data_IF_923639051661
#
_entry.id   IF_923639051661
#
_cell.length_a   1.000
_cell.length_b   1.000
_cell.length_c   1.000
_cell.angle_alpha   90.00
_cell.angle_beta   90.00
_cell.angle_gamma   90.00
#
_symmetry.space_group_name_H-M   'P 1'
#
loop_
_entity.id
_entity.type
_entity.pdbx_description
1 polymer ?
#
# COMPACT_ATOMS: atom_id res chain seq x y z
N UNK A 1 -30.78 7.66 21.75
CA UNK A 1 -29.76 6.92 22.31
C UNK A 1 -28.74 6.79 21.97
N UNK A 2 -27.35 7.44 21.57
CA UNK A 2 -26.50 7.19 20.99
C UNK A 2 -25.69 5.84 21.42
N UNK A 3 -25.37 5.45 20.24
CA UNK A 3 -25.13 3.61 20.15
C UNK A 3 -23.29 4.00 20.31
N UNK A 4 -22.96 4.27 21.46
CA UNK A 4 -21.62 4.26 21.58
C UNK A 4 -20.72 2.87 22.54
N UNK A 5 -19.84 2.89 21.25
CA UNK A 5 -18.69 1.39 21.67
C UNK A 5 -17.86 2.02 22.58
N UNK A 6 -17.51 2.03 23.68
CA UNK A 6 -16.30 2.38 24.46
C UNK A 6 -15.27 2.60 23.91
N UNK A 7 -14.25 3.82 24.14
CA UNK A 7 -13.30 3.56 23.71
C UNK A 7 -12.11 2.60 23.70
N UNK A 8 -11.64 2.23 24.67
CA UNK A 8 -11.05 0.41 24.92
C UNK A 8 -11.59 -0.31 24.00
N UNK A 9 -12.78 -0.57 23.39
CA UNK A 9 -13.25 -1.46 22.54
C UNK A 9 -13.14 -0.96 21.26
N UNK A 10 -13.11 -0.05 20.60
CA UNK A 10 -12.97 0.63 19.39
C UNK A 10 -11.68 0.26 19.40
N UNK A 11 -10.28 0.92 20.19
CA UNK A 11 -8.97 0.87 20.06
C UNK A 11 -8.54 -0.58 20.01
N UNK A 12 -9.12 -1.58 20.86
CA UNK A 12 -8.81 -3.20 20.78
C UNK A 12 -9.73 -3.51 19.20
N UNK A 13 -10.79 -3.37 19.12
CA UNK A 13 -11.52 -3.48 17.05
C UNK A 13 -10.29 -2.95 16.52
N UNK A 14 -9.82 -1.81 16.46
CA UNK A 14 -8.74 -1.36 15.47
C UNK A 14 -7.63 -1.94 15.86
N UNK A 15 -6.88 -2.46 16.82
CA UNK A 15 -5.66 -3.05 17.01
C UNK A 15 -5.67 -4.28 16.46
N UNK A 16 -6.98 -5.53 16.72
CA UNK A 16 -6.60 -6.51 16.04
C UNK A 16 -7.00 -6.31 14.54
N UNK A 17 -7.92 -5.88 14.04
CA UNK A 17 -8.09 -4.93 12.26
C UNK A 17 -6.59 -4.81 11.76
N UNK A 18 -5.81 -3.86 12.50
CA UNK A 18 -4.32 -4.02 12.05
C UNK A 18 -3.67 -4.75 12.43
N UNK A 19 -3.39 -5.98 13.46
CA UNK A 19 -2.68 -6.75 13.57
C UNK A 19 -2.78 -7.54 12.37
N UNK A 20 -4.33 -8.42 12.16
CA UNK A 20 -4.92 -9.13 11.15
C UNK A 20 -4.40 -8.63 9.84
N UNK A 21 -4.46 -7.64 9.34
CA UNK A 21 -4.28 -7.08 8.22
C UNK A 21 -2.58 -6.69 7.74
N UNK A 22 -1.63 -6.53 9.06
CA UNK A 22 -0.95 -6.25 8.46
C UNK A 22 -0.15 -8.18 8.69
N UNK A 23 -0.07 -8.80 9.12
CA UNK A 23 0.17 -10.01 9.70
C UNK A 23 -0.39 -10.77 7.91
N UNK A 24 -1.28 -10.57 7.66
CA UNK A 24 -1.67 -10.85 6.09
C UNK A 24 -1.20 -10.52 5.41
N UNK A 25 -0.35 -9.17 5.14
CA UNK A 25 0.27 -8.10 4.27
C UNK A 25 1.70 -9.10 4.33
N UNK A 26 2.45 -8.54 5.20
CA UNK A 26 3.97 -9.39 5.32
C UNK A 26 4.08 -10.69 5.60
N UNK A 27 2.83 -11.51 5.94
CA UNK A 27 3.16 -13.36 5.26
C UNK A 27 2.73 -13.39 3.78
N UNK A 28 2.12 -13.01 3.31
CA UNK A 28 2.09 -12.72 1.62
C UNK A 28 3.05 -12.10 0.77
N UNK A 29 3.51 -11.03 1.29
CA UNK A 29 4.77 -10.63 0.38
C UNK A 29 5.74 -11.35 0.79
N UNK A 30 6.27 -12.23 2.15
CA UNK A 30 6.93 -13.16 2.03
C UNK A 30 6.98 -14.05 1.35
N UNK A 31 5.69 -14.65 1.17
CA UNK A 31 5.52 -15.61 0.15
C UNK A 31 5.62 -15.53 -1.20
N UNK A 32 5.55 -14.55 -1.76
CA UNK A 32 5.59 -13.88 -2.49
C UNK A 32 7.61 -13.68 -3.61
N UNK A 33 7.81 -13.08 -2.49
CA UNK A 33 9.35 -13.41 -2.31
C UNK A 33 10.10 -14.45 -2.52
N UNK A 34 9.40 -15.39 -1.46
CA UNK A 34 10.13 -16.71 -1.88
C UNK A 34 9.27 -17.72 -2.79
N UNK A 35 8.48 -17.61 -3.46
CA UNK A 35 7.97 -18.12 -4.08
C UNK A 35 7.83 -17.90 -5.87
N UNK A 36 7.79 -16.69 -5.39
CA UNK A 36 7.35 -15.61 -7.25
C UNK A 36 8.16 -14.99 -7.53
N UNK A 37 9.80 -14.77 -7.09
CA UNK A 37 10.69 -13.98 -7.26
C UNK A 37 11.36 -14.87 -8.09
N UNK A 38 11.95 -14.47 -9.44
CA UNK A 38 12.76 -15.27 -10.39
C UNK A 38 11.79 -16.13 -11.13
N UNK A 39 10.31 -16.42 -10.94
CA UNK A 39 9.67 -17.46 -11.56
C UNK A 39 8.81 -16.36 -12.82
N UNK A 40 8.30 -17.12 -13.39
CA UNK A 40 7.40 -17.15 -14.39
C UNK A 40 5.86 -16.63 -13.42
N UNK A 41 5.23 -15.60 -14.37
CA UNK A 41 4.04 -15.32 -13.53
C UNK A 41 3.16 -16.19 -13.37
N UNK A 42 2.14 -16.07 -12.49
CA UNK A 42 1.23 -17.94 -12.06
C UNK A 42 0.20 -17.09 -12.40
N UNK A 43 -0.20 -17.92 -13.81
CA UNK A 43 -2.21 -17.21 -14.51
C UNK A 43 -2.80 -18.39 -13.44
N UNK A 44 -3.85 -16.95 -12.84
CA UNK A 44 -4.74 -17.52 -11.53
C UNK A 44 -6.25 -17.93 -12.41
N UNK A 45 -6.59 -16.55 -13.46
CA UNK A 45 -7.53 -16.35 -14.65
C UNK A 45 -6.74 -15.91 -15.67
N UNK A 46 -7.14 -16.02 -16.72
CA UNK A 46 -6.42 -16.10 -18.15
C UNK A 46 -6.96 -14.90 -18.47
N UNK A 47 -5.99 -13.90 -18.83
CA UNK A 47 -6.25 -12.57 -19.34
C UNK A 47 -6.82 -11.47 -18.55
N UNK A 48 -6.82 -11.81 -17.09
CA UNK A 48 -7.51 -11.14 -15.76
C UNK A 48 -6.82 -11.05 -14.39
N UNK A 49 -6.17 -12.12 -14.21
CA UNK A 49 -5.48 -12.17 -12.91
C UNK A 49 -4.47 -13.45 -12.66
N UNK A 50 -3.29 -12.86 -12.45
CA UNK A 50 -1.56 -13.60 -12.09
C UNK A 50 -1.35 -12.67 -11.04
N UNK A 51 -0.20 -13.60 -10.46
CA UNK A 51 0.71 -13.59 -9.30
C UNK A 51 1.86 -13.60 -9.80
N UNK A 52 2.61 -12.11 -9.98
CA UNK A 52 3.72 -11.88 -10.22
C UNK A 52 4.70 -10.81 -9.54
N UNK A 53 6.02 -11.67 -9.27
CA UNK A 53 6.75 -10.89 -8.62
C UNK A 53 7.14 -9.41 -8.96
N UNK A 54 6.48 -8.45 -8.49
CA UNK A 54 6.90 -7.09 -8.63
C UNK A 54 7.97 -6.43 -7.74
N UNK A 55 9.09 -5.73 -7.82
CA UNK A 55 9.60 -5.15 -6.61
C UNK A 55 9.50 -3.36 -6.44
N UNK A 56 8.89 -2.46 -5.66
CA UNK A 56 8.40 -1.37 -5.97
C UNK A 56 9.48 0.04 -5.32
N UNK A 57 10.57 -0.07 -5.82
CA UNK A 57 11.64 1.02 -4.46
C UNK A 57 10.90 2.43 -4.93
N UNK A 58 10.14 3.09 -5.27
CA UNK A 58 9.13 4.57 -5.53
C UNK A 58 8.43 4.45 -6.54
N UNK A 59 7.51 3.79 -7.46
CA UNK A 59 6.93 3.89 -8.01
C UNK A 59 5.25 4.08 -7.65
N UNK A 60 4.55 4.36 -7.52
CA UNK A 60 3.07 4.71 -7.40
C UNK A 60 2.17 4.82 -8.78
N UNK A 61 1.25 4.37 -10.17
CA UNK A 61 1.06 4.24 -10.20
C UNK A 61 1.44 4.72 -11.89
N UNK A 62 3.04 4.48 -11.95
CA UNK A 62 3.96 4.90 -12.78
C UNK A 62 4.32 6.73 -12.50
N UNK A 63 4.18 6.93 -11.17
CA UNK A 63 4.49 8.61 -11.09
C UNK A 63 6.17 8.04 -9.96
N UNK A 64 7.14 9.02 -10.11
CA UNK A 64 8.71 8.66 -9.70
C UNK A 64 9.29 7.77 -10.57
N UNK A 65 8.94 6.75 -11.09
CA UNK A 65 10.09 6.15 -11.82
C UNK A 65 11.10 5.91 -10.82
N UNK A 66 12.29 5.65 -11.74
CA UNK A 66 13.53 5.34 -10.66
C UNK A 66 14.05 6.57 -9.69
N UNK A 67 13.06 7.61 -9.75
CA UNK A 67 13.58 9.11 -9.17
C UNK A 67 14.19 8.40 -7.61
N UNK A 68 15.68 8.57 -6.95
CA UNK A 68 16.25 8.58 -6.00
C UNK A 68 15.18 8.90 -4.88
N UNK A 69 14.72 9.99 -4.99
CA UNK A 69 14.07 10.59 -3.63
C UNK A 69 12.35 10.15 -3.72
N UNK A 70 11.91 9.87 -4.23
CA UNK A 70 10.68 9.12 -4.56
C UNK A 70 10.63 7.75 -3.30
N UNK A 71 11.21 7.24 -2.47
CA UNK A 71 10.87 6.65 -1.77
C UNK A 71 11.00 7.25 -0.19
N UNK A 72 11.67 8.22 -0.48
CA UNK A 72 11.62 9.21 1.14
C UNK A 72 10.13 9.96 1.13
N UNK A 73 9.54 10.61 -0.44
CA UNK A 73 8.65 11.15 -0.22
C UNK A 73 7.32 10.22 0.57
N UNK A 74 7.39 9.22 -0.13
CA UNK A 74 6.67 7.85 0.17
C UNK A 74 7.00 7.86 1.98
N UNK A 75 7.68 7.27 2.32
CA UNK A 75 8.15 7.49 3.77
C UNK A 75 7.20 8.58 4.77
N UNK A 76 7.78 9.55 4.44
CA UNK A 76 7.18 10.98 5.05
C UNK A 76 5.77 10.57 5.07
N UNK A 77 5.14 11.02 3.82
CA UNK A 77 3.72 11.28 3.59
C UNK A 77 2.75 10.04 4.66
N UNK A 78 3.57 8.70 4.31
CA UNK A 78 2.95 7.71 5.19
C UNK A 78 3.01 8.04 6.45
N UNK A 79 4.07 8.52 7.27
CA UNK A 79 4.49 8.92 8.92
C UNK A 79 3.48 10.26 8.83
N UNK A 80 2.75 11.21 8.44
CA UNK A 80 2.26 11.82 8.34
C UNK A 80 0.43 11.40 8.21
N UNK A 81 -0.06 10.68 7.25
CA UNK A 81 -0.82 10.07 7.60
C UNK A 81 -1.31 8.86 8.67
N UNK A 82 -0.55 8.29 9.04
CA UNK A 82 -0.78 7.20 10.06
C UNK A 82 -0.34 8.21 11.35
N UNK A 83 -0.51 9.00 11.71
CA UNK A 83 -0.21 9.97 12.49
C UNK A 83 -1.58 10.79 12.58
N UNK A 84 -2.34 10.90 11.75
CA UNK A 84 -3.59 11.79 11.24
C UNK A 84 -4.31 10.30 11.63
N UNK A 85 -4.02 9.07 11.16
CA UNK A 85 -5.11 8.25 11.22
C UNK A 85 -5.31 7.87 12.52
N UNK A 86 -4.39 7.92 13.71
CA UNK A 86 -4.54 7.36 15.20
C UNK A 86 -5.09 8.79 15.53
N UNK A 87 -5.12 9.73 15.40
CA UNK A 87 -5.62 11.25 15.62
C UNK A 87 -7.12 10.76 15.50
N UNK A 88 -7.74 10.53 14.40
CA UNK A 88 -9.16 9.75 14.50
C UNK A 88 -9.64 8.47 14.72
N UNK A 89 -8.63 7.74 14.95
CA UNK A 89 -8.82 6.69 15.64
C UNK A 89 -9.25 7.21 17.39
N UNK A 90 -8.18 7.95 17.96
CA UNK A 90 -8.14 8.62 18.92
C UNK A 90 -9.74 9.41 19.29
N UNK A 91 -9.78 10.52 18.34
CA UNK A 91 -11.11 11.55 18.56
C UNK A 91 -11.63 11.19 16.82
N UNK A 92 -12.76 10.89 16.78
CA UNK A 92 -13.46 9.69 15.74
C UNK A 92 -14.14 11.51 15.20
N UNK A 93 -14.41 11.92 13.85
CA UNK A 93 -14.87 13.02 13.45
C UNK A 93 -16.76 13.34 13.70
N UNK A 94 -16.81 12.62 14.04
CA UNK A 94 -18.66 12.47 14.82
C UNK A 94 -19.41 11.51 15.77
N UNK A 95 -20.31 11.66 16.26
CA UNK A 95 -21.37 11.14 16.95
C UNK A 95 -21.71 10.26 15.72
N UNK A 96 -21.28 8.46 16.07
CA UNK A 96 -21.78 7.45 15.04
C UNK A 96 -23.68 7.42 15.80
N UNK A 97 -24.31 7.15 15.04
CA UNK A 97 -25.78 7.30 15.24
C UNK A 97 -26.20 5.24 15.59
N UNK A 98 -25.27 4.64 14.99
CA UNK A 98 -25.30 3.14 15.20
C UNK A 98 -24.30 2.67 15.80
N UNK A 99 -24.05 1.68 16.31
CA UNK A 99 -22.40 0.81 16.93
C UNK A 99 -22.26 0.33 15.68
N UNK A 100 -22.71 -0.20 14.87
CA UNK A 100 -22.58 -0.70 13.33
C UNK A 100 -21.67 0.40 12.71
N UNK A 101 -22.67 1.62 12.45
CA UNK A 101 -21.69 2.73 12.29
C UNK A 101 -20.52 3.05 12.78
N UNK A 102 -20.23 3.23 13.75
CA UNK A 102 -19.20 3.36 14.67
C UNK A 102 -18.24 2.20 14.63
N UNK A 103 -18.35 1.26 14.64
CA UNK A 103 -17.53 -0.23 14.44
C UNK A 103 -17.13 0.16 12.16
N UNK A 104 -17.49 0.34 11.73
CA UNK A 104 -17.33 0.74 10.71
C UNK A 104 -16.28 1.37 10.14
N UNK A 105 -16.21 3.01 10.70
CA UNK A 105 -15.32 3.87 10.85
C UNK A 105 -13.74 3.35 11.23
N UNK A 106 -14.47 2.84 12.73
CA UNK A 106 -12.82 2.06 13.45
C UNK A 106 -12.12 1.04 12.35
N UNK A 107 -13.27 0.15 11.92
CA UNK A 107 -12.79 -0.78 10.64
C UNK A 107 -11.97 0.04 9.46
N UNK A 108 -12.54 0.89 8.71
CA UNK A 108 -12.07 1.24 8.18
C UNK A 108 -10.82 2.16 8.33
N UNK A 109 -10.38 3.18 9.60
CA UNK A 109 -9.39 3.29 9.72
C UNK A 109 -7.87 2.89 10.11
N UNK A 110 -8.49 1.32 11.01
CA UNK A 110 -7.55 0.67 10.98
C UNK A 110 -7.01 -0.06 9.82
N UNK A 111 -7.93 -0.73 8.63
CA UNK A 111 -7.52 -0.85 7.72
C UNK A 111 -6.85 -0.06 6.66
N UNK A 112 -7.00 1.32 6.64
CA UNK A 112 -6.36 2.32 5.82
C UNK A 112 -4.72 2.17 7.24
N UNK A 113 -4.07 2.12 8.26
CA UNK A 113 -3.32 2.12 9.19
C UNK A 113 -2.19 0.89 9.30
N UNK A 114 -3.75 -0.24 8.59
CA UNK A 114 -2.75 -1.68 7.78
C UNK A 114 -2.17 -1.29 6.77
N UNK A 115 -2.92 -1.07 5.79
CA UNK A 115 -2.22 -0.98 4.91
C UNK A 115 -0.95 0.12 4.65
N UNK A 116 -1.31 1.28 4.99
CA UNK A 116 -0.02 2.21 5.28
C UNK A 116 0.93 1.71 6.31
N UNK A 117 0.64 1.19 7.53
CA UNK A 117 2.24 0.34 8.07
C UNK A 117 2.93 -0.88 6.99
N UNK A 118 2.05 -1.60 6.19
CA UNK A 118 2.92 -3.00 5.97
C UNK A 118 3.36 -2.36 4.67
N UNK A 119 3.27 -1.28 4.06
CA UNK A 119 4.12 -0.70 3.03
C UNK A 119 4.95 0.22 3.58
N UNK A 120 4.85 0.58 4.75
CA UNK A 120 5.74 1.08 5.59
C UNK A 120 7.29 0.53 6.08
N UNK A 121 6.26 -0.39 6.53
CA UNK A 121 7.99 -1.74 6.90
C UNK A 121 8.42 -2.24 5.64
N UNK A 122 7.73 -2.56 4.75
CA UNK A 122 8.55 -2.97 3.52
C UNK A 122 9.88 -1.72 2.99
N UNK A 123 9.38 -0.50 2.94
CA UNK A 123 9.86 0.18 2.61
C UNK A 123 11.18 0.94 3.28
N UNK A 124 11.01 0.74 4.82
CA UNK A 124 12.50 0.74 5.98
C UNK A 124 13.34 -0.61 5.53
N UNK A 125 12.37 -1.82 5.63
CA UNK A 125 13.53 -3.35 5.99
C UNK A 125 13.39 -4.16 4.56
N UNK A 126 12.82 -3.77 3.48
CA UNK A 126 13.21 -5.01 2.26
C UNK A 126 13.93 -4.43 1.44
N UNK A 127 15.07 -5.18 1.67
CA UNK A 127 16.18 -4.91 0.32
C UNK A 127 15.75 -5.70 -0.93
N UNK A 128 15.63 -5.15 -1.72
CA UNK A 128 15.88 -5.98 -3.03
C UNK A 128 16.92 -5.69 -4.34
N UNK A 129 17.46 -6.52 -5.15
CA UNK A 129 18.08 -6.10 -6.27
C UNK A 129 16.94 -5.21 -7.47
N UNK A 130 17.14 -4.15 -7.98
CA UNK A 130 16.45 -3.24 -9.03
C UNK A 130 17.04 -3.24 -9.93
N UNK A 131 16.99 -3.29 -11.11
CA UNK A 131 17.35 -2.89 -12.67
C UNK A 131 17.03 -1.34 -12.78
N UNK A 132 17.75 -0.62 -12.78
CA UNK A 132 17.93 0.88 -12.83
C UNK A 132 18.27 0.86 -14.77
N UNK A 133 17.07 1.21 -15.53
CA UNK A 133 17.88 1.52 -16.56
C UNK A 133 18.69 3.00 -17.18
N UNK A 134 19.54 2.78 -17.57
CA UNK A 134 20.51 3.80 -18.13
C UNK A 134 19.98 4.69 -18.84
N UNK A 135 19.04 5.96 -18.74
CA UNK A 135 18.31 6.32 -19.46
C UNK A 135 19.04 6.99 -20.89
N UNK A 136 18.47 7.68 -21.90
CA UNK A 136 19.17 8.12 -22.60
C UNK A 136 20.00 9.58 -22.61
N UNK A 137 19.64 10.17 -21.19
CA UNK A 137 20.28 10.89 -20.58
C UNK A 137 20.86 10.36 -19.41
N UNK A 138 21.91 10.41 -19.39
CA UNK A 138 22.78 9.78 -18.18
C UNK A 138 22.73 10.47 -16.83
N UNK A 139 21.62 9.64 -16.37
CA UNK A 139 21.16 9.76 -14.65
C UNK A 139 22.44 10.54 -13.39
N UNK A 140 22.88 11.98 -13.31
CA UNK A 140 24.11 12.42 -12.53
C UNK A 140 24.24 11.55 -11.58
N UNK A 141 23.21 11.16 -10.18
CA UNK A 141 23.28 10.44 -9.42
C UNK A 141 24.05 9.05 -9.43
N UNK A 142 23.58 8.77 -10.76
CA UNK A 142 24.20 6.83 -11.12
C UNK A 142 25.97 7.37 -11.15
N UNK A 143 25.91 8.78 -11.58
CA UNK A 143 27.57 8.88 -11.71
C UNK A 143 28.40 9.21 -10.21
N UNK A 144 27.27 9.74 -9.52
CA UNK A 144 28.30 10.18 -8.20
C UNK A 144 28.26 8.96 -7.32
N UNK A 145 27.48 7.88 -6.86
CA UNK A 145 27.07 6.99 -5.79
C UNK A 145 27.12 5.61 -6.85
N UNK A 146 27.16 5.20 -7.85
CA UNK A 146 27.47 3.81 -8.64
C UNK A 146 28.37 3.74 -9.52
N UNK A 147 29.72 4.70 -9.26
CA UNK A 147 30.48 4.84 -10.57
C UNK A 147 31.50 3.63 -11.03
N UNK A 148 31.32 2.93 -10.22
CA UNK A 148 32.23 1.45 -10.15
C UNK A 148 31.11 0.61 -11.01
N UNK A 149 29.66 0.32 -10.90
CA UNK A 149 28.87 -0.42 -11.18
C UNK A 149 28.10 0.12 -12.46
N UNK A 150 28.40 1.25 -12.56
CA UNK A 150 27.86 2.20 -14.32
C UNK A 150 29.12 1.59 -15.07
N UNK A 151 30.36 2.06 -14.86
CA UNK A 151 31.44 1.74 -15.66
C UNK A 151 31.62 0.12 -15.89
N UNK A 152 31.22 -0.64 -15.04
CA UNK A 152 31.04 -2.38 -15.65
C UNK A 152 29.86 -2.45 -16.02
N UNK A 153 29.11 -2.19 -16.51
CA UNK A 153 27.75 -2.02 -17.42
C UNK A 153 27.76 -1.52 -18.68
N UNK A 154 28.53 -0.36 -18.42
CA UNK A 154 29.12 0.34 -19.66
C UNK A 154 29.93 -0.67 -20.65
N UNK A 155 30.75 -0.91 -19.76
CA UNK A 155 31.78 -2.23 -20.17
C UNK A 155 31.64 -3.25 -20.87
N UNK A 156 30.56 -3.90 -19.86
CA UNK A 156 30.08 -4.78 -20.86
C UNK A 156 28.29 -4.87 -22.01
N UNK A 157 28.38 -3.39 -22.05
CA UNK A 157 27.59 -3.08 -23.54
C UNK A 157 25.80 -3.20 -22.90
N UNK A 158 26.27 -3.22 -21.06
CA UNK A 158 24.65 -3.07 -20.84
C UNK A 158 23.77 -1.88 -20.88
N UNK A 159 22.52 -1.61 -20.76
CA UNK A 159 22.31 -0.24 -20.78
C UNK A 159 21.46 -0.46 -19.74
N UNK A 160 21.94 -1.22 -18.34
CA UNK A 160 20.79 -1.33 -17.27
C UNK A 160 21.78 -1.25 -15.63
N UNK A 161 21.65 -1.32 -15.03
CA UNK A 161 22.42 -1.50 -13.94
C UNK A 161 21.51 -2.53 -12.39
N UNK A 162 21.97 -3.04 -12.07
CA UNK A 162 21.50 -4.27 -10.91
C UNK A 162 21.84 -3.63 -9.55
N UNK A 163 20.81 -2.67 -8.79
CA UNK A 163 21.04 -2.20 -7.51
C UNK A 163 20.45 -2.83 -6.26
N UNK A 164 21.10 -2.76 -5.56
CA UNK A 164 20.37 -3.47 -3.86
C UNK A 164 19.59 -1.87 -3.62
N UNK A 165 18.17 -1.79 -3.56
CA UNK A 165 16.91 -0.94 -3.40
C UNK A 165 16.12 -1.42 -2.41
N UNK A 166 15.52 -0.55 -1.29
CA UNK A 166 14.82 -0.71 -0.66
C UNK A 166 13.32 -0.56 -1.24
N UNK A 167 12.45 -0.98 -0.94
CA UNK A 167 11.04 -1.08 -1.50
C UNK A 167 9.97 -2.24 -1.14
N UNK A 168 8.92 -2.08 -2.18
CA UNK A 168 7.66 -2.64 -1.79
C UNK A 168 7.54 -3.71 -2.58
N UNK A 169 7.15 -5.14 -1.54
CA UNK A 169 6.69 -6.33 -2.92
C UNK A 169 5.16 -6.42 -3.04
N UNK A 170 4.98 -5.63 -4.45
CA UNK A 170 3.84 -6.20 -4.98
C UNK A 170 3.64 -7.58 -6.01
N UNK A 171 2.45 -8.31 -5.94
CA UNK A 171 2.43 -9.86 -6.68
C UNK A 171 0.81 -9.36 -6.85
N UNK A 172 0.40 -8.55 -7.03
CA UNK A 172 -1.29 -8.73 -7.47
C UNK A 172 -1.19 -8.56 -8.50
N UNK A 173 -1.44 -8.66 -10.01
CA UNK A 173 -1.89 -8.64 -11.16
C UNK A 173 -2.98 -8.79 -11.68
N UNK A 174 -3.70 -7.49 -12.25
CA UNK A 174 -5.50 -7.25 -12.80
C UNK A 174 -4.99 -6.66 -13.91
N UNK A 175 -5.94 -7.74 -15.02
CA UNK A 175 -6.22 -7.05 -16.48
C UNK A 175 -7.12 -6.36 -16.43
N UNK A 176 -7.50 -4.92 -17.21
CA UNK A 176 -9.49 -4.93 -17.16
C UNK A 176 -9.63 -4.49 -18.86
N UNK A 177 -8.92 -4.72 -20.10
CA UNK A 177 -9.12 -4.95 -21.25
C UNK A 177 -8.13 -6.04 -21.55
N UNK A 178 -8.30 -6.61 -22.54
CA UNK A 178 -7.53 -8.27 -22.78
C UNK A 178 -5.99 -7.96 -22.78
N UNK A 179 -5.36 -7.04 -22.82
CA UNK A 179 -4.09 -6.66 -22.60
C UNK A 179 -3.47 -5.52 -21.78
N UNK A 180 -4.46 -4.93 -21.00
CA UNK A 180 -4.07 -3.76 -20.19
C UNK A 180 -3.83 -4.27 -19.30
N UNK A 181 -2.40 -3.93 -18.40
CA UNK A 181 -2.18 -4.48 -17.11
C UNK A 181 -2.32 -3.26 -16.38
N UNK A 182 -2.92 -3.55 -15.20
CA UNK A 182 -2.57 -2.71 -14.22
C UNK A 182 -1.37 -2.16 -13.34
N UNK A 183 -0.95 -1.38 -12.63
CA UNK A 183 -0.13 -1.39 -12.01
C UNK A 183 -0.23 -2.61 -10.68
N UNK A 184 0.71 -3.60 -10.47
CA UNK A 184 0.96 -4.80 -9.61
C UNK A 184 0.70 -3.77 -8.62
N UNK A 185 -0.10 -3.94 -7.23
CA UNK A 185 -0.16 -3.94 -5.77
C UNK A 185 -0.21 -5.15 -5.17
N UNK A 186 -0.49 -4.88 -3.35
CA UNK A 186 -0.33 -6.25 -2.86
C UNK A 186 -2.01 -6.33 -1.51
N UNK A 187 -1.77 -6.79 -0.44
CA UNK A 187 -2.81 -7.25 0.36
C UNK A 187 -2.76 -5.52 1.06
N UNK A 188 -1.57 -4.93 1.10
CA UNK A 188 -1.36 -3.73 2.12
C UNK A 188 -2.47 -2.35 1.05
N UNK A 189 -2.23 -2.55 -0.14
CA UNK A 189 -2.86 -1.94 -1.21
C UNK A 189 -4.59 -1.63 -1.34
N UNK A 190 -4.70 -3.54 -0.99
CA UNK A 190 -6.21 -3.80 -1.22
C UNK A 190 -6.65 -3.42 0.37
N UNK A 191 -6.35 -3.08 1.52
CA UNK A 191 -6.63 -2.41 2.62
C UNK A 191 -7.11 -0.94 2.87
N UNK A 192 -5.91 -0.26 2.12
CA UNK A 192 -5.60 0.93 1.76
C UNK A 192 -7.13 1.45 1.28
N UNK A 193 -7.14 0.78 -0.23
CA UNK A 193 -8.47 1.44 -0.73
C UNK A 193 -9.79 0.54 -0.01
N UNK A 194 -9.93 -0.57 0.42
CA UNK A 194 -11.11 -0.79 0.90
C UNK A 194 -11.58 -0.34 1.90
N UNK A 195 -10.13 0.37 2.91
CA UNK A 195 -10.68 1.32 4.02
C UNK A 195 -10.66 2.73 3.46
N UNK A 196 -10.68 3.01 2.42
CA UNK A 196 -11.05 4.50 2.14
C UNK A 196 -12.46 4.39 1.75
N UNK A 197 -12.44 3.31 0.86
CA UNK A 197 -13.81 3.12 0.59
C UNK A 197 -15.20 3.12 1.68
N UNK A 198 -14.99 2.12 2.39
CA UNK A 198 -15.66 2.56 4.15
C UNK A 198 -15.87 3.29 4.70
N UNK A 199 -14.50 4.32 5.08
CA UNK A 199 -14.44 5.62 5.38
C UNK A 199 -15.41 6.59 5.48
N UNK A 200 -15.42 6.35 3.32
CA UNK A 200 -16.48 7.01 2.65
C UNK A 200 -18.10 6.57 3.06
N UNK A 201 -17.87 5.82 3.30
CA UNK A 201 -19.47 5.30 3.44
C UNK A 201 -19.83 5.52 5.48
N UNK A 202 -18.73 5.58 5.85
CA UNK A 202 -18.97 5.69 7.54
C UNK A 202 -19.27 7.33 7.16
N UNK A 203 -18.85 8.34 6.55
CA UNK A 203 -18.55 9.78 6.65
C UNK A 203 -20.18 10.25 6.32
N UNK A 204 -20.55 9.22 4.68
CA UNK A 204 -21.79 9.62 4.71
C UNK A 204 -23.07 9.17 5.61
N UNK A 205 -22.80 8.09 6.15
CA UNK A 205 -23.81 7.88 7.38
C UNK A 205 -23.61 8.37 8.63
N UNK A 206 -22.95 9.68 8.62
CA UNK A 206 -22.75 10.36 10.18
C UNK A 206 -23.90 11.72 8.97
N UNK A 207 -23.91 12.06 8.36
CA UNK A 207 -24.44 13.14 7.85
C UNK A 207 -26.11 13.10 7.76
N UNK A 208 -26.45 11.50 7.26
CA UNK A 208 -28.14 11.23 6.70
C UNK A 208 -29.33 11.59 8.38
N UNK A 209 -29.73 12.62 8.18
CA UNK A 209 -30.94 13.18 8.94
C UNK A 209 -32.36 11.84 9.30
N UNK A 210 -32.69 11.75 10.54
CA UNK A 210 -33.24 10.25 10.57
C UNK A 210 -34.45 11.12 9.48
N UNK A 211 -34.97 10.41 8.59
CA UNK A 211 -36.07 10.07 8.39
C UNK A 211 -37.45 10.26 9.05
N UNK A 212 -38.75 10.83 8.18
CA UNK A 212 -39.62 11.54 9.15
C UNK A 212 -40.18 10.22 9.73
N UNK A 213 -40.23 9.51 9.37
CA UNK A 213 -41.04 8.16 9.49
C UNK A 213 -40.67 7.69 11.06
N UNK A 214 -39.68 7.67 11.89
CA UNK A 214 -39.20 6.88 13.18
C UNK A 214 -40.46 7.18 14.01
N UNK A 215 -41.14 8.19 14.12
CA UNK A 215 -42.08 8.56 15.20
C UNK A 215 -43.54 8.01 15.16
N UNK A 216 -43.81 7.41 13.65
CA UNK A 216 -45.55 6.68 13.84
C UNK A 216 -45.67 5.12 14.40
#
# INVERSE_FOLDING_TARGET
MSASISQTRRLALAGLVVALGLGLDQWTKRWAFTTLRQQPAKVLVEDWLELDYAFNPGSAFGMFGDEPGARTIFIVTTVFALLYIATLLWRPPGEARTRRVAATGTISLALMAAGALGNLIDRLWRLDEVRVRIADELQFWLLIEHPVKLSESLLRGRNYLDLPRYGVVDFIVVYYWPERRWPSFNVADTCLVVGVGLFLIYLARLDAKPGPDADA
#
